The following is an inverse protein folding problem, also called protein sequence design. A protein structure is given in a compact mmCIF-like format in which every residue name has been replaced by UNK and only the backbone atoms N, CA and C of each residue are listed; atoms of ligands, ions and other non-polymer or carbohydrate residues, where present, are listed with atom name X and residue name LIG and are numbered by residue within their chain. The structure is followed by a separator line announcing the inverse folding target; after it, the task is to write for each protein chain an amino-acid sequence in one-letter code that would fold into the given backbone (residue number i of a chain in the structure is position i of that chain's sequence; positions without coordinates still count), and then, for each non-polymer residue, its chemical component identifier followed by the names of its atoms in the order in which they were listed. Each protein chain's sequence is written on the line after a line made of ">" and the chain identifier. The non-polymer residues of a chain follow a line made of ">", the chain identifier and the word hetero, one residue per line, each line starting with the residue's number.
data_IF_624701626042
#
_entry.id   IF_624701626042
#
_cell.length_a   1.000
_cell.length_b   1.000
_cell.length_c   1.000
_cell.angle_alpha   90.00
_cell.angle_beta   90.00
_cell.angle_gamma   90.00
#
_symmetry.space_group_name_H-M   'P 1'
#
loop_
_entity.id
_entity.type
_entity.pdbx_description
1 polymer ?
#
# COMPACT_ATOMS: atom_id res chain seq x y z
N UNK A 1 -28.64 43.55 -6.97
CA UNK A 1 -29.34 41.86 -6.86
C UNK A 1 -27.96 41.35 -5.52
N UNK A 2 -28.70 40.91 -4.49
CA UNK A 2 -27.74 40.32 -3.70
C UNK A 2 -27.86 38.39 -3.30
N UNK A 3 -26.83 37.96 -4.26
CA UNK A 3 -26.25 36.39 -4.05
C UNK A 3 -26.12 36.08 -2.49
N UNK A 4 -26.96 34.82 -1.89
CA UNK A 4 -26.44 34.48 -0.75
C UNK A 4 -25.98 32.91 -1.17
N UNK A 5 -24.89 32.35 -0.96
CA UNK A 5 -24.42 31.25 -0.78
C UNK A 5 -24.40 30.30 0.71
N UNK A 6 -23.97 28.78 0.65
CA UNK A 6 -24.74 28.11 1.87
C UNK A 6 -23.04 26.81 1.73
N UNK A 7 -22.86 26.32 3.13
CA UNK A 7 -21.60 25.71 3.20
C UNK A 7 -22.44 24.70 4.01
N UNK A 8 -22.37 23.28 3.19
CA UNK A 8 -22.78 22.15 3.70
C UNK A 8 -21.71 20.94 3.93
N UNK A 9 -22.69 20.53 5.09
CA UNK A 9 -21.45 19.09 5.71
C UNK A 9 -22.36 18.48 5.83
N UNK A 10 -21.73 16.85 5.49
CA UNK A 10 -22.86 15.58 5.30
C UNK A 10 -21.71 14.74 6.03
N UNK A 11 -22.65 13.80 6.77
CA UNK A 11 -21.77 12.68 7.41
C UNK A 11 -22.70 11.36 6.88
N UNK A 12 -21.88 10.79 6.30
CA UNK A 12 -22.46 9.21 6.28
C UNK A 12 -22.34 8.29 7.26
N UNK A 13 -23.88 7.65 7.63
CA UNK A 13 -24.06 6.56 8.65
C UNK A 13 -23.50 5.68 7.95
N UNK A 14 -23.04 4.67 8.42
CA UNK A 14 -22.48 3.69 8.70
C UNK A 14 -22.67 2.76 9.96
N UNK A 15 -23.00 1.06 9.82
CA UNK A 15 -23.62 0.15 10.95
C UNK A 15 -22.10 0.48 12.08
N UNK A 16 -21.28 0.95 11.73
CA UNK A 16 -19.87 0.93 12.67
C UNK A 16 -20.24 2.26 13.75
N UNK A 17 -20.88 2.97 13.81
CA UNK A 17 -21.38 4.61 14.21
C UNK A 17 -22.21 4.07 15.15
N UNK A 18 -21.69 4.19 16.26
CA UNK A 18 -22.70 3.62 17.66
C UNK A 18 -22.78 5.07 18.05
N UNK A 19 -22.52 5.86 17.91
CA UNK A 19 -23.12 7.44 18.66
C UNK A 19 -23.50 8.57 17.73
N UNK A 20 -24.58 9.21 17.98
CA UNK A 20 -25.68 10.03 17.40
C UNK A 20 -24.74 11.68 17.98
N UNK A 21 -23.79 11.90 18.75
CA UNK A 21 -23.01 13.13 19.01
C UNK A 21 -21.87 12.94 17.84
N UNK A 22 -21.87 11.94 17.88
CA UNK A 22 -20.49 11.74 17.30
C UNK A 22 -20.76 12.33 15.44
N UNK A 23 -21.82 11.67 14.97
CA UNK A 23 -22.32 11.92 13.70
C UNK A 23 -22.72 13.50 13.38
N UNK A 24 -23.34 13.94 14.47
CA UNK A 24 -23.53 15.44 14.62
C UNK A 24 -22.23 16.45 14.45
N UNK A 25 -21.45 16.10 15.44
CA UNK A 25 -19.97 16.64 15.35
C UNK A 25 -19.44 16.26 14.69
N UNK A 26 -18.94 15.22 13.59
CA UNK A 26 -18.40 15.11 12.22
C UNK A 26 -18.95 15.98 10.89
N UNK A 27 -20.67 15.92 10.78
CA UNK A 27 -21.51 16.78 9.89
C UNK A 27 -21.29 18.16 9.94
N UNK A 28 -21.24 18.62 11.38
CA UNK A 28 -20.84 19.94 11.53
C UNK A 28 -19.40 20.51 11.44
N UNK A 29 -18.39 19.32 11.45
CA UNK A 29 -16.73 19.85 11.53
C UNK A 29 -16.85 19.52 9.68
N UNK A 30 -17.44 18.72 8.87
CA UNK A 30 -17.22 18.97 7.64
C UNK A 30 -18.36 20.43 6.96
N UNK A 31 -19.20 20.80 7.87
CA UNK A 31 -19.94 22.32 7.28
C UNK A 31 -18.30 23.32 7.50
N UNK A 32 -17.71 23.31 8.41
CA UNK A 32 -16.86 24.10 8.78
C UNK A 32 -15.61 24.19 7.86
N UNK A 33 -15.27 22.61 7.71
CA UNK A 33 -14.52 23.21 6.68
C UNK A 33 -14.68 23.62 5.16
N UNK A 34 -15.94 23.25 4.70
CA UNK A 34 -16.68 23.37 3.33
C UNK A 34 -16.48 25.44 3.72
N UNK A 35 -16.67 25.99 4.71
CA UNK A 35 -16.48 27.32 5.11
C UNK A 35 -15.49 27.97 4.85
N UNK A 36 -14.38 27.31 5.49
CA UNK A 36 -12.79 27.76 5.78
C UNK A 36 -12.25 27.85 4.38
N UNK A 37 -12.74 26.93 3.38
CA UNK A 37 -11.97 26.37 2.39
C UNK A 37 -13.03 27.26 0.81
N UNK A 38 -13.40 28.29 1.25
CA UNK A 38 -14.04 29.22 0.72
C UNK A 38 -15.42 29.23 0.37
N UNK A 39 -15.69 28.04 0.78
CA UNK A 39 -17.60 28.44 1.34
C UNK A 39 -18.04 27.93 -0.28
N UNK A 40 -19.53 28.10 0.15
CA UNK A 40 -20.28 27.76 -1.32
C UNK A 40 -20.04 26.47 -2.07
N UNK A 41 -20.21 25.11 -1.29
CA UNK A 41 -19.89 23.71 -1.47
C UNK A 41 -20.21 22.92 -0.03
N UNK A 42 -20.09 22.05 -1.05
CA UNK A 42 -20.44 20.28 0.06
C UNK A 42 -19.23 19.61 0.16
N UNK A 43 -18.79 19.56 1.84
CA UNK A 43 -17.96 18.52 2.10
C UNK A 43 -18.57 17.40 2.64
N UNK A 44 -18.19 15.97 2.68
CA UNK A 44 -19.00 14.95 2.65
C UNK A 44 -17.47 14.28 3.78
N UNK A 45 -17.74 13.94 4.98
CA UNK A 45 -17.53 13.03 5.70
C UNK A 45 -17.98 11.57 5.72
N UNK A 46 -16.85 10.76 5.17
CA UNK A 46 -17.41 9.15 4.81
C UNK A 46 -16.60 8.10 5.80
N UNK A 47 -17.11 8.18 6.74
CA UNK A 47 -16.52 6.94 7.41
C UNK A 47 -15.55 6.18 6.96
N UNK A 48 -16.62 5.17 6.23
CA UNK A 48 -16.03 4.08 5.27
C UNK A 48 -15.14 4.48 4.06
N UNK A 49 -14.66 5.93 3.96
CA UNK A 49 -13.66 6.09 2.97
C UNK A 49 -12.23 5.24 2.89
N UNK A 50 -12.08 5.66 4.46
CA UNK A 50 -10.84 5.54 4.54
C UNK A 50 -10.99 3.13 4.58
N UNK A 51 -11.89 2.67 4.44
CA UNK A 51 -12.07 1.28 4.21
C UNK A 51 -12.25 1.18 2.69
N UNK A 52 -12.88 1.73 2.24
CA UNK A 52 -12.45 1.66 0.41
C UNK A 52 -11.17 2.51 0.06
N UNK A 53 -10.66 3.28 0.47
CA UNK A 53 -9.11 3.67 -0.30
C UNK A 53 -8.48 2.72 0.32
N UNK A 54 -8.30 1.89 1.17
CA UNK A 54 -7.87 1.03 1.62
C UNK A 54 -7.75 -0.35 0.67
N UNK A 55 -9.18 -0.94 0.45
CA UNK A 55 -9.48 -2.04 -0.47
C UNK A 55 -9.15 -1.31 -1.88
N UNK A 56 -9.25 -0.45 -2.42
CA UNK A 56 -8.88 0.02 -3.76
C UNK A 56 -6.81 0.22 -3.70
N UNK A 57 -6.69 0.36 -2.87
CA UNK A 57 -5.23 0.16 -2.37
C UNK A 57 -4.21 -1.21 -2.58
N UNK A 58 -5.48 -1.89 -1.83
CA UNK A 58 -5.00 -3.60 -2.08
C UNK A 58 -5.26 -3.96 -2.95
N UNK A 59 -6.08 -3.45 -4.15
CA UNK A 59 -6.64 -4.38 -5.49
C UNK A 59 -5.57 -3.58 -6.00
N UNK A 60 -5.24 -2.73 -5.78
CA UNK A 60 -4.12 -2.07 -6.62
C UNK A 60 -3.19 -2.61 -6.60
N UNK A 61 -2.21 -3.08 -5.43
CA UNK A 61 -1.17 -4.22 -5.02
C UNK A 61 -1.18 -5.65 -6.00
N UNK A 62 -2.42 -6.13 -5.63
CA UNK A 62 -2.66 -7.51 -6.14
C UNK A 62 -2.75 -8.03 -7.68
N UNK A 63 -3.08 -6.36 -8.16
CA UNK A 63 -2.67 -6.51 -9.45
C UNK A 63 -1.36 -6.54 -10.03
N UNK A 64 -1.07 -5.40 -9.45
CA UNK A 64 0.92 -5.24 -9.29
C UNK A 64 1.64 -6.61 -8.91
N UNK A 65 1.34 -7.26 -8.34
CA UNK A 65 2.03 -8.63 -7.96
C UNK A 65 1.57 -9.40 -8.89
N UNK A 66 0.37 -10.02 -9.40
CA UNK A 66 0.07 -10.71 -10.25
C UNK A 66 0.95 -10.44 -11.51
N UNK A 67 0.81 -9.22 -11.85
CA UNK A 67 1.71 -8.92 -12.97
C UNK A 67 3.50 -8.97 -12.94
N UNK A 68 4.20 -8.76 -11.90
CA UNK A 68 5.12 -9.13 -11.77
C UNK A 68 5.63 -10.40 -11.20
N UNK A 69 4.69 -11.45 -10.58
CA UNK A 69 4.87 -12.85 -10.88
C UNK A 69 4.86 -13.44 -12.14
N UNK A 70 3.99 -13.03 -13.11
CA UNK A 70 3.82 -13.45 -14.55
C UNK A 70 4.58 -12.72 -15.67
N UNK A 71 5.21 -11.56 -15.54
CA UNK A 71 6.56 -10.58 -16.47
C UNK A 71 7.55 -10.39 -15.76
N UNK A 72 8.15 -11.20 -14.75
CA UNK A 72 9.35 -10.96 -14.05
C UNK A 72 9.79 -9.28 -13.71
N UNK A 73 8.73 -8.74 -12.90
CA UNK A 73 8.53 -7.71 -12.50
C UNK A 73 9.60 -7.25 -11.10
N UNK A 74 9.90 -8.61 -10.53
CA UNK A 74 10.68 -8.69 -8.76
C UNK A 74 12.11 -8.61 -9.60
N UNK A 75 13.14 -7.98 -8.62
CA UNK A 75 14.33 -7.71 -8.71
C UNK A 75 14.82 -8.58 -7.24
N UNK A 76 15.86 -8.87 -7.44
CA UNK A 76 16.63 -9.56 -5.99
C UNK A 76 17.93 -8.44 -6.01
N UNK A 77 18.00 -7.85 -4.98
CA UNK A 77 18.95 -7.70 -3.77
C UNK A 77 19.77 -8.41 -3.38
N UNK A 78 21.03 -7.79 -3.15
CA UNK A 78 21.96 -8.68 -1.90
C UNK A 78 22.81 -7.76 -1.40
N UNK A 79 22.49 -8.31 -0.39
CA UNK A 79 23.04 -7.36 1.25
C UNK A 79 24.22 -8.48 1.83
N UNK A 80 25.78 -8.06 1.75
CA UNK A 80 26.73 -8.99 2.35
C UNK A 80 26.59 -8.71 3.61
N UNK A 81 27.18 -10.33 4.73
CA UNK A 81 27.32 -10.30 5.82
C UNK A 81 28.52 -10.86 5.64
N UNK A 82 28.99 -9.75 6.71
CA UNK A 82 30.78 -10.14 6.82
C UNK A 82 30.95 -10.65 8.71
N UNK A 83 31.59 -11.77 8.34
CA UNK A 83 31.43 -12.16 9.66
C UNK A 83 32.77 -11.78 10.42
N UNK A 84 31.96 -11.18 11.92
CA UNK A 84 33.23 -10.33 12.75
C UNK A 84 34.18 -10.68 13.48
N UNK A 85 34.47 -12.86 13.87
CA UNK A 85 35.50 -13.30 14.04
C UNK A 85 36.31 -13.96 13.25
N UNK A 86 36.14 -13.41 12.06
CA UNK A 86 37.12 -14.11 10.71
C UNK A 86 36.93 -14.63 9.73
N UNK A 87 36.04 -15.59 10.29
CA UNK A 87 35.45 -16.78 9.33
C UNK A 87 35.50 -16.26 8.22
N UNK A 88 36.17 -17.18 7.08
CA UNK A 88 35.95 -17.17 5.96
C UNK A 88 34.69 -17.55 4.54
N UNK A 89 34.63 -17.12 3.95
CA UNK A 89 33.26 -17.08 3.17
C UNK A 89 32.21 -15.79 2.65
N UNK A 90 31.61 -15.91 1.81
CA UNK A 90 30.83 -14.97 0.86
C UNK A 90 29.59 -15.17 1.27
N UNK A 91 28.78 -14.46 2.45
CA UNK A 91 27.85 -14.98 2.84
C UNK A 91 26.98 -13.51 2.22
N UNK A 92 25.68 -13.62 1.82
CA UNK A 92 24.08 -13.01 1.41
C UNK A 92 22.81 -12.87 1.84
N UNK A 93 22.68 -12.39 2.32
CA UNK A 93 20.74 -11.95 2.19
C UNK A 93 19.96 -11.32 1.25
N UNK A 94 18.91 -12.31 0.72
CA UNK A 94 18.69 -11.93 -0.57
C UNK A 94 17.57 -11.11 0.25
N UNK A 95 17.31 -9.73 -0.96
CA UNK A 95 16.14 -8.89 -0.58
C UNK A 95 15.24 -8.82 -1.52
N UNK A 96 13.71 -8.96 -2.10
CA UNK A 96 13.51 -8.71 -2.63
C UNK A 96 12.70 -7.47 -2.93
N UNK A 97 12.57 -6.86 -4.46
CA UNK A 97 11.76 -5.95 -4.26
C UNK A 97 11.11 -5.67 -5.92
N UNK A 98 10.14 -4.96 -5.74
CA UNK A 98 9.20 -4.74 -6.42
C UNK A 98 9.67 -3.79 -8.09
N UNK A 99 9.57 -4.02 -9.57
CA UNK A 99 10.14 -3.11 -10.12
C UNK A 99 9.08 -1.91 -10.46
N UNK A 100 9.26 -0.65 -10.66
CA UNK A 100 8.02 0.08 -10.78
C UNK A 100 8.75 1.05 -11.40
N UNK A 101 8.22 2.53 -12.66
CA UNK A 101 8.73 3.02 -13.43
C UNK A 101 9.57 4.28 -12.52
N UNK A 102 9.15 4.16 -11.53
CA UNK A 102 10.07 5.31 -10.46
C UNK A 102 10.97 4.61 -9.51
N UNK A 103 11.35 3.75 -9.45
CA UNK A 103 12.16 3.10 -9.36
C UNK A 103 12.03 1.50 -8.63
N UNK A 104 12.37 0.66 -7.46
CA UNK A 104 12.50 -0.49 -6.57
C UNK A 104 11.16 -0.02 -5.23
N UNK A 105 10.77 -0.67 -5.40
CA UNK A 105 9.76 -0.94 -4.56
C UNK A 105 9.93 -1.49 -2.76
N UNK A 106 10.05 -1.68 -1.75
CA UNK A 106 10.36 -2.72 -0.58
C UNK A 106 9.35 -3.29 -0.55
N UNK A 107 9.80 -4.57 -0.06
CA UNK A 107 8.88 -5.33 0.42
C UNK A 107 7.87 -4.87 1.49
N UNK A 108 7.85 -4.05 2.24
CA UNK A 108 6.66 -3.85 3.46
C UNK A 108 5.86 -3.00 2.82
N UNK A 109 5.94 -2.73 1.46
CA UNK A 109 4.43 -1.84 0.97
C UNK A 109 3.87 -3.16 0.65
N UNK A 110 4.08 -4.22 -0.10
CA UNK A 110 3.39 -4.73 -0.67
C UNK A 110 3.11 -5.99 0.14
N UNK A 111 3.68 -6.80 1.03
CA UNK A 111 4.58 -8.29 1.54
C UNK A 111 2.68 -8.58 2.34
N UNK A 112 1.85 -6.92 2.84
CA UNK A 112 0.66 -7.81 3.43
C UNK A 112 0.11 -8.04 2.62
N UNK A 113 -0.65 -7.79 1.67
CA UNK A 113 -1.11 -8.09 0.78
C UNK A 113 -1.54 -9.24 -0.48
N UNK A 114 -0.19 -9.30 -0.35
CA UNK A 114 0.74 -10.47 -0.39
C UNK A 114 0.63 -12.00 0.04
N UNK A 115 0.61 -11.81 1.41
CA UNK A 115 0.06 -12.94 2.43
C UNK A 115 -1.35 -13.16 2.45
N UNK A 116 -2.01 -11.93 2.59
CA UNK A 116 -3.60 -11.20 2.91
C UNK A 116 -4.55 -12.49 1.79
N UNK A 117 -3.69 -12.43 0.07
CA UNK A 117 -3.82 -12.92 -0.61
C UNK A 117 -3.48 -14.54 -1.07
N UNK A 118 -2.87 -15.05 -0.30
CA UNK A 118 -1.87 -16.30 -0.40
C UNK A 118 -0.99 -16.30 -1.71
N UNK A 119 -0.46 -15.21 -2.09
CA UNK A 119 0.66 -15.16 -3.31
C UNK A 119 2.11 -15.53 -2.61
N UNK A 120 2.14 -15.39 -1.17
CA UNK A 120 3.47 -16.20 -0.78
C UNK A 120 4.24 -17.18 -1.74
N UNK A 121 3.94 -18.16 -1.39
CA UNK A 121 3.83 -19.38 -1.70
C UNK A 121 4.79 -19.25 -3.40
N UNK A 122 3.94 -18.40 -4.44
CA UNK A 122 4.67 -18.26 -5.76
C UNK A 122 5.46 -17.08 -5.46
N UNK A 123 5.57 -16.31 -4.72
CA UNK A 123 6.91 -15.41 -4.75
C UNK A 123 8.21 -16.19 -3.97
N UNK A 124 7.82 -16.94 -2.80
CA UNK A 124 9.28 -17.63 -2.62
C UNK A 124 9.45 -18.53 -3.62
N UNK A 125 8.81 -19.06 -4.42
CA UNK A 125 8.88 -20.11 -5.62
C UNK A 125 9.84 -19.15 -6.55
N UNK A 126 9.18 -17.87 -7.06
CA UNK A 126 10.02 -17.16 -8.15
C UNK A 126 11.20 -16.63 -7.26
N UNK A 127 11.62 -16.64 -6.37
CA UNK A 127 12.99 -16.01 -5.39
C UNK A 127 14.09 -17.22 -5.34
N UNK A 128 13.23 -17.99 -4.83
CA UNK A 128 14.01 -19.37 -4.93
C UNK A 128 15.09 -19.94 -5.98
N UNK A 129 13.83 -19.58 -7.51
CA UNK A 129 14.39 -20.25 -8.67
C UNK A 129 15.60 -19.00 -9.15
N UNK A 130 15.31 -17.94 -9.18
CA UNK A 130 15.89 -16.65 -9.58
C UNK A 130 17.38 -16.48 -8.29
N UNK A 131 17.29 -16.76 -7.59
CA UNK A 131 18.36 -16.63 -6.81
C UNK A 131 19.47 -17.82 -7.36
N UNK A 132 18.57 -19.31 -7.40
CA UNK A 132 19.49 -20.59 -8.01
C UNK A 132 20.20 -20.03 -9.64
N UNK A 133 19.24 -19.70 -10.00
CA UNK A 133 19.28 -19.07 -11.79
C UNK A 133 21.03 -18.28 -11.24
N UNK A 134 20.81 -17.29 -10.80
CA UNK A 134 22.15 -16.43 -10.48
C UNK A 134 23.12 -17.00 -9.60
N UNK A 135 23.03 -17.88 -8.79
CA UNK A 135 24.05 -18.20 -8.24
C UNK A 135 24.77 -19.62 -9.25
N UNK A 136 23.60 -20.09 -10.23
CA UNK A 136 24.45 -21.01 -11.15
C UNK A 136 25.44 -20.49 -12.57
N UNK A 137 24.58 -19.28 -12.79
CA UNK A 137 25.97 -18.15 -13.50
C UNK A 137 27.10 -17.43 -12.93
N UNK A 138 27.02 -17.71 -11.63
CA UNK A 138 28.75 -17.35 -11.03
C UNK A 138 29.22 -18.49 -11.00
N UNK A 139 28.69 -19.95 -10.88
CA UNK A 139 29.48 -20.99 -11.01
C UNK A 139 30.33 -21.56 -12.06
N UNK A 140 30.18 -19.96 -13.23
CA UNK A 140 30.40 -21.14 -14.06
C UNK A 140 32.36 -19.75 -14.58
#
# INVERSE_FOLDING_TARGET
>A
SISMTASVGVCLLTEKMSNVQDVLERAAEAARTSSEEGGNKVTVFDPGASDKAQAERDQHWLSLLKDALTKDGFVLFYQPMVSLQGAEGEHYEILLRLQSPKGEIPPGNFLQVAEHHGLMPHIDRWVINKAIHVLSERLK
#
